data_IF_979376402320
#
_entry.id   IF_979376402320
#
_cell.length_a   1.000
_cell.length_b   1.000
_cell.length_c   1.000
_cell.angle_alpha   90.00
_cell.angle_beta   90.00
_cell.angle_gamma   90.00
#
_symmetry.space_group_name_H-M   'P 1'
#
loop_
_entity.id
_entity.type
_entity.pdbx_description
1 polymer ?
#
# COMPACT_ATOMS: atom_id res chain seq x y z
N UNK A 1 16.01 -13.53 -23.73
CA UNK A 1 16.35 -12.41 -22.89
C UNK A 1 16.07 -12.34 -21.16
N UNK A 2 16.99 -13.73 -20.90
CA UNK A 2 16.98 -14.05 -19.04
C UNK A 2 17.71 -13.82 -18.68
N UNK A 3 18.11 -12.69 -18.63
CA UNK A 3 19.48 -11.82 -17.51
C UNK A 3 18.91 -10.68 -17.37
N UNK A 4 17.53 -9.78 -17.34
CA UNK A 4 16.86 -8.76 -16.77
C UNK A 4 16.00 -8.85 -15.43
N UNK A 5 16.92 -7.89 -14.33
CA UNK A 5 16.68 -7.60 -13.44
C UNK A 5 15.96 -6.93 -12.99
N UNK A 6 14.90 -7.03 -12.19
CA UNK A 6 13.94 -5.35 -12.25
C UNK A 6 14.36 -4.99 -10.56
N UNK A 7 14.33 -3.83 -9.70
CA UNK A 7 14.74 -3.59 -8.66
C UNK A 7 14.39 -2.61 -8.31
N UNK A 8 13.50 -2.29 -7.36
CA UNK A 8 12.97 -0.79 -6.83
C UNK A 8 14.01 -0.44 -5.60
N UNK A 9 14.20 0.53 -5.45
CA UNK A 9 14.84 1.06 -3.88
C UNK A 9 13.29 2.30 -3.55
N UNK A 10 13.49 2.08 -2.39
CA UNK A 10 12.66 3.06 -1.40
C UNK A 10 13.22 4.06 -0.85
N UNK A 11 12.23 5.44 -0.93
CA UNK A 11 13.21 6.63 -0.41
C UNK A 11 14.20 6.80 0.67
N UNK A 12 13.91 5.80 1.72
CA UNK A 12 15.01 5.48 2.67
C UNK A 12 15.94 4.71 2.60
N UNK A 13 15.78 3.62 1.59
CA UNK A 13 17.49 3.48 0.78
C UNK A 13 18.38 3.80 0.33
N UNK A 14 17.38 5.37 -0.08
CA UNK A 14 18.52 6.33 -1.02
C UNK A 14 18.60 7.63 -0.05
N UNK A 15 18.44 7.64 1.01
CA UNK A 15 17.96 8.65 1.88
C UNK A 15 19.23 9.99 2.17
N UNK A 16 20.57 8.82 1.59
CA UNK A 16 21.15 9.94 1.77
C UNK A 16 22.81 8.88 0.73
N UNK A 17 23.78 10.12 0.93
CA UNK A 17 24.90 8.98 0.16
C UNK A 17 25.73 7.97 0.47
N UNK A 18 25.63 7.43 1.95
CA UNK A 18 26.10 6.36 2.08
C UNK A 18 24.82 5.04 2.06
N UNK A 19 23.91 5.35 1.85
CA UNK A 19 22.72 4.67 1.50
C UNK A 19 22.70 4.26 -0.05
N UNK A 20 22.85 5.54 -1.18
CA UNK A 20 23.23 5.06 -2.14
C UNK A 20 24.41 4.57 -2.37
N UNK A 21 25.11 4.87 -1.91
CA UNK A 21 26.32 3.87 -1.97
C UNK A 21 26.01 2.14 -1.48
N UNK A 22 25.43 2.39 -0.63
CA UNK A 22 25.18 0.45 -0.72
C UNK A 22 24.63 -0.06 -1.59
N UNK A 23 23.30 1.04 -2.23
CA UNK A 23 22.64 0.00 -3.21
C UNK A 23 23.30 0.09 -4.41
N UNK A 24 24.07 0.93 -4.20
CA UNK A 24 25.37 0.66 -5.51
C UNK A 24 26.23 -0.61 -5.82
N UNK A 25 26.59 -1.22 -4.18
CA UNK A 25 27.09 -2.04 -4.05
C UNK A 25 26.39 -3.11 -4.39
N UNK A 26 24.89 -3.49 -3.60
CA UNK A 26 24.01 -4.24 -4.13
C UNK A 26 23.40 -4.21 -5.89
N UNK A 27 23.49 -3.26 -6.83
CA UNK A 27 23.39 -3.49 -8.21
C UNK A 27 24.79 -3.89 -8.30
N UNK A 28 25.88 -3.46 -8.25
CA UNK A 28 27.25 -3.98 -8.63
C UNK A 28 27.83 -5.67 -8.41
N UNK A 29 26.77 -5.88 -7.31
CA UNK A 29 26.73 -7.28 -7.44
C UNK A 29 26.08 -8.79 -8.25
N UNK A 30 24.84 -7.71 -8.49
CA UNK A 30 24.17 -8.71 -9.97
C UNK A 30 24.78 -8.22 -11.45
N UNK A 31 25.92 -6.85 -11.45
CA UNK A 31 25.98 -6.98 -12.57
C UNK A 31 27.49 -8.14 -12.58
N UNK A 32 28.01 -7.74 -11.83
CA UNK A 32 29.03 -8.92 -11.88
C UNK A 32 28.56 -10.82 -11.63
N UNK A 33 27.45 -10.92 -11.28
CA UNK A 33 26.60 -12.37 -11.98
C UNK A 33 26.04 -12.05 -13.39
N UNK A 34 26.77 -11.25 -14.32
CA UNK A 34 26.13 -11.00 -15.43
C UNK A 34 24.60 -11.32 -15.72
N UNK A 35 23.94 -10.42 -14.99
CA UNK A 35 22.78 -10.10 -15.02
C UNK A 35 23.04 -8.03 -15.58
N UNK A 36 21.67 -8.05 -16.48
CA UNK A 36 21.38 -6.22 -16.73
C UNK A 36 19.99 -5.80 -15.73
N UNK A 37 20.40 -5.05 -15.36
CA UNK A 37 19.28 -4.19 -14.06
C UNK A 37 18.48 -3.47 -14.52
N UNK A 38 17.62 -3.11 -14.34
CA UNK A 38 16.57 -2.01 -14.41
C UNK A 38 16.18 -1.53 -12.93
N UNK A 39 16.74 -0.57 -12.49
CA UNK A 39 16.50 0.19 -11.45
C UNK A 39 15.64 1.55 -10.90
N UNK A 40 14.28 1.07 -10.42
CA UNK A 40 13.68 2.29 -10.37
C UNK A 40 13.62 2.50 -8.67
N UNK A 41 14.05 3.97 -8.76
CA UNK A 41 14.13 4.64 -7.51
C UNK A 41 13.34 5.46 -7.08
N UNK A 42 13.08 6.06 -5.91
CA UNK A 42 12.27 6.67 -5.23
C UNK A 42 13.14 8.36 -4.95
N UNK A 43 12.56 9.15 -4.51
CA UNK A 43 12.81 10.48 -4.14
C UNK A 43 13.64 9.70 -2.83
N UNK A 44 14.56 11.00 -2.54
CA UNK A 44 15.59 10.92 -1.45
C UNK A 44 14.90 10.85 0.00
N UNK A 45 14.47 9.86 0.58
CA UNK A 45 14.08 10.25 2.07
C UNK A 45 13.01 10.94 2.41
N UNK A 46 12.91 11.90 2.63
CA UNK A 46 11.33 12.52 3.33
C UNK A 46 11.45 13.92 1.59
N UNK A 47 11.81 14.26 1.28
CA UNK A 47 12.04 14.95 -0.18
C UNK A 47 11.16 15.30 -0.41
N UNK A 48 9.99 14.63 -1.13
CA UNK A 48 8.61 14.78 -1.46
C UNK A 48 7.51 15.30 -0.69
N UNK A 49 8.00 15.00 0.49
CA UNK A 49 7.21 15.67 1.66
C UNK A 49 7.70 16.79 2.38
N UNK A 50 8.92 17.03 2.25
CA UNK A 50 9.43 18.63 2.71
C UNK A 50 9.08 19.74 1.07
N UNK A 51 9.17 19.35 -0.38
CA UNK A 51 8.26 20.05 -0.73
C UNK A 51 6.90 20.01 -1.33
N UNK A 52 5.94 19.13 -0.49
CA UNK A 52 4.63 19.19 -0.68
C UNK A 52 4.88 20.27 0.61
N UNK A 53 5.59 20.42 1.71
CA UNK A 53 4.96 21.07 2.65
C UNK A 53 5.15 22.66 2.01
N UNK A 54 6.39 22.58 1.47
CA UNK A 54 6.56 24.36 0.92
C UNK A 54 5.29 24.28 -0.06
N UNK A 55 5.05 23.81 -1.11
CA UNK A 55 4.16 24.30 -2.36
C UNK A 55 2.72 24.67 -1.32
N UNK A 56 2.25 24.23 -0.26
CA UNK A 56 1.21 24.48 0.78
C UNK A 56 1.04 25.80 1.39
N UNK A 57 2.49 26.33 1.02
CA UNK A 57 2.60 27.68 1.88
C UNK A 57 2.44 28.84 0.32
N UNK A 58 2.38 28.28 -0.54
CA UNK A 58 2.01 29.10 -2.26
C UNK A 58 0.77 29.14 -2.60
N UNK A 59 0.05 27.70 -2.79
CA UNK A 59 -1.05 27.50 -3.14
C UNK A 59 -1.80 26.22 -2.90
N UNK A 60 -3.09 26.15 -2.04
CA UNK A 60 -3.80 25.14 -2.12
C UNK A 60 -4.04 23.47 -2.92
N UNK A 61 -3.50 24.05 -4.27
CA UNK A 61 -3.19 23.54 -5.42
C UNK A 61 -4.71 22.68 -5.95
N UNK A 62 -5.98 23.03 -6.05
CA UNK A 62 -7.20 22.92 -6.76
C UNK A 62 -7.64 22.89 -8.07
N UNK A 63 -6.96 23.69 -8.85
CA UNK A 63 -7.08 23.53 -9.91
C UNK A 63 -6.52 22.39 -11.33
N UNK A 64 -6.45 22.29 -12.27
CA UNK A 64 -6.16 21.17 -13.21
C UNK A 64 -4.22 21.74 -14.24
N UNK A 65 -4.58 23.35 -13.65
CA UNK A 65 -3.04 23.67 -14.03
C UNK A 65 -2.15 23.70 -12.70
N UNK A 66 -2.49 24.12 -11.82
CA UNK A 66 -1.69 24.15 -10.40
C UNK A 66 -1.31 22.87 -10.28
N UNK A 67 -2.32 21.60 -10.82
CA UNK A 67 -1.95 20.38 -10.20
C UNK A 67 -0.95 20.20 -11.29
N UNK A 68 -0.71 20.33 -12.57
CA UNK A 68 0.15 19.73 -13.41
C UNK A 68 1.66 20.44 -12.96
N UNK A 69 1.53 21.55 -12.55
CA UNK A 69 2.84 22.19 -11.77
C UNK A 69 3.07 22.00 -10.73
N UNK A 70 2.21 21.17 -9.86
CA UNK A 70 2.62 20.04 -8.59
C UNK A 70 3.43 18.93 -9.23
N UNK A 71 3.15 18.49 -10.00
CA UNK A 71 3.42 17.14 -10.53
C UNK A 71 4.82 17.40 -11.21
N UNK A 72 4.77 18.38 -11.76
CA UNK A 72 6.44 18.94 -12.31
C UNK A 72 7.35 18.72 -11.05
N UNK A 73 6.57 19.60 -9.76
CA UNK A 73 7.76 20.33 -8.72
C UNK A 73 7.79 18.13 -7.67
N UNK A 74 7.22 17.92 -7.61
CA UNK A 74 7.42 16.63 -6.74
C UNK A 74 7.94 15.79 -7.53
N UNK A 75 7.61 15.59 -8.94
CA UNK A 75 9.01 14.64 -9.53
C UNK A 75 10.18 14.55 -9.84
N UNK A 76 10.63 15.70 -9.42
CA UNK A 76 12.31 16.60 -9.52
C UNK A 76 12.90 15.26 -8.21
N UNK A 77 12.47 15.11 -7.34
CA UNK A 77 13.02 14.02 -6.39
C UNK A 77 13.78 12.63 -7.34
N UNK A 78 12.79 12.12 -7.67
CA UNK A 78 13.04 10.80 -8.60
C UNK A 78 14.02 11.18 -9.35
N UNK A 79 14.51 12.13 -10.26
CA UNK A 79 15.20 12.79 -11.32
C UNK A 79 16.81 12.74 -10.08
N UNK A 80 16.74 13.40 -9.40
CA UNK A 80 17.69 13.59 -8.47
C UNK A 80 18.32 12.21 -8.45
N UNK A 81 17.53 11.10 -7.47
CA UNK A 81 17.99 9.84 -7.40
C UNK A 81 18.55 9.18 -8.36
N UNK A 82 17.80 9.20 -9.57
CA UNK A 82 18.27 8.65 -10.79
C UNK A 82 20.03 9.17 -11.33
N UNK A 83 19.98 10.51 -10.74
CA UNK A 83 21.07 11.17 -11.44
C UNK A 83 22.46 10.38 -10.29
N UNK A 84 21.95 10.23 -9.40
CA UNK A 84 23.04 10.69 -8.14
C UNK A 84 23.55 8.61 -8.30
N UNK A 85 22.83 7.89 -8.59
CA UNK A 85 22.91 6.68 -8.30
C UNK A 85 23.22 6.05 -9.49
N UNK A 86 23.05 6.23 -10.62
CA UNK A 86 23.97 6.43 -11.70
C UNK A 86 25.27 7.06 -11.87
N UNK A 87 25.86 8.33 -11.03
CA UNK A 87 27.10 8.49 -10.69
C UNK A 87 28.14 7.86 -9.62
N UNK A 88 27.51 7.33 -8.77
CA UNK A 88 27.70 5.94 -8.09
C UNK A 88 28.13 4.63 -8.54
N UNK A 89 27.32 4.60 -9.61
CA UNK A 89 27.28 3.28 -10.52
C UNK A 89 29.10 3.46 -11.19
N UNK A 90 28.83 4.57 -11.90
CA UNK A 90 29.93 4.66 -13.10
C UNK A 90 31.19 4.99 -12.29
N UNK A 91 30.75 5.43 -11.18
CA UNK A 91 31.97 5.49 -10.35
C UNK A 91 33.08 4.10 -10.27
N UNK A 92 31.74 2.86 -10.10
CA UNK A 92 32.82 1.87 -9.83
C UNK A 92 33.08 0.57 -11.52
N UNK A 93 33.03 1.96 -12.85
CA UNK A 93 33.27 1.33 -13.87
C UNK A 93 31.83 0.72 -14.52
N UNK A 94 30.56 0.63 -13.90
CA UNK A 94 29.54 0.18 -14.40
C UNK A 94 29.45 1.02 -15.40
N UNK A 95 28.57 0.45 -16.66
CA UNK A 95 28.16 0.76 -18.09
C UNK A 95 26.26 1.43 -17.07
N UNK A 96 25.95 3.08 -16.47
CA UNK A 96 25.16 3.07 -16.24
C UNK A 96 24.12 4.33 -16.40
N UNK A 97 23.23 4.78 -16.80
CA UNK A 97 22.51 5.63 -17.15
C UNK A 97 21.36 5.97 -16.90
N UNK A 98 20.88 7.25 -16.70
CA UNK A 98 19.40 7.66 -15.94
C UNK A 98 18.34 7.32 -17.01
N UNK A 99 16.80 7.38 -16.63
CA UNK A 99 16.22 7.50 -17.38
C UNK A 99 14.64 8.29 -16.97
N UNK A 100 14.40 9.33 -17.37
CA UNK A 100 12.93 9.83 -17.24
C UNK A 100 11.89 9.48 -17.61
N UNK A 101 10.83 9.94 -16.84
CA UNK A 101 9.43 8.84 -17.55
C UNK A 101 8.92 8.90 -19.32
N UNK A 102 9.35 10.50 -18.93
CA UNK A 102 9.37 10.38 -20.72
C UNK A 102 10.62 10.42 -21.85
N UNK A 103 11.61 9.68 -21.27
CA UNK A 103 12.86 9.15 -21.96
C UNK A 103 12.18 7.86 -22.69
N UNK A 104 11.63 7.28 -21.24
CA UNK A 104 10.77 5.80 -21.44
C UNK A 104 9.39 5.54 -21.16
N UNK A 105 8.99 6.00 -22.45
CA UNK A 105 7.78 6.59 -22.86
C UNK A 105 6.81 6.13 -21.86
N UNK A 106 6.30 6.30 -20.79
CA UNK A 106 5.64 5.97 -19.61
C UNK A 106 4.55 7.01 -19.95
N UNK A 107 3.44 6.31 -20.97
CA UNK A 107 1.91 6.95 -21.55
C UNK A 107 0.85 6.74 -19.77
N UNK A 108 0.50 8.28 -19.31
CA UNK A 108 -0.44 8.19 -18.46
C UNK A 108 -2.01 8.61 -18.79
N UNK A 109 -2.79 8.68 -17.64
CA UNK A 109 -4.07 9.69 -18.26
C UNK A 109 -3.24 10.85 -17.58
N UNK A 110 -4.43 11.96 -17.81
CA UNK A 110 -4.24 13.36 -17.38
C UNK A 110 -4.55 13.38 -16.11
N UNK A 111 -5.13 12.50 -15.00
CA UNK A 111 -5.32 12.71 -14.05
C UNK A 111 -4.30 13.30 -13.20
N UNK A 112 -3.75 14.46 -13.07
CA UNK A 112 -2.49 14.54 -12.00
C UNK A 112 -2.42 14.44 -10.53
N UNK A 113 -1.48 14.57 -10.01
CA UNK A 113 -0.82 13.69 -8.99
C UNK A 113 -1.44 12.37 -8.65
N UNK A 114 -2.72 11.57 -8.97
CA UNK A 114 -3.23 10.19 -9.42
C UNK A 114 -3.30 9.90 -10.34
N UNK A 115 -2.37 10.03 -11.84
CA UNK A 115 -2.44 9.66 -13.31
C UNK A 115 -2.35 7.75 -12.96
N UNK A 116 -2.83 7.39 -14.14
CA UNK A 116 -3.24 5.84 -14.21
C UNK A 116 -1.79 5.48 -15.36
N UNK A 117 -1.00 4.33 -15.57
CA UNK A 117 0.00 4.24 -16.49
C UNK A 117 -1.33 3.54 -16.84
N UNK A 118 -0.96 3.97 -18.71
CA UNK A 118 -1.91 3.68 -19.73
C UNK A 118 -1.00 2.45 -21.04
N UNK A 119 0.37 2.87 -20.83
CA UNK A 119 1.07 2.04 -21.90
C UNK A 119 2.71 2.20 -21.71
N UNK A 120 3.52 1.42 -21.73
CA UNK A 120 5.17 1.50 -21.35
C UNK A 120 5.83 0.91 -22.79
N UNK A 121 6.54 2.01 -23.48
CA UNK A 121 7.47 1.52 -24.27
C UNK A 121 8.59 1.10 -24.33
N UNK A 122 9.31 -0.28 -24.28
CA UNK A 122 10.35 -0.49 -23.44
C UNK A 122 11.19 -0.66 -24.46
N UNK A 123 10.76 -0.64 -26.24
CA UNK A 123 12.29 -0.87 -27.40
C UNK A 123 13.11 -0.19 -26.95
N UNK A 124 13.19 1.18 -26.64
CA UNK A 124 14.74 1.68 -26.64
C UNK A 124 15.24 1.81 -25.06
N UNK A 125 14.82 0.96 -24.28
CA UNK A 125 15.36 0.36 -22.98
C UNK A 125 15.81 -0.95 -23.55
N UNK A 126 15.62 -1.82 -23.83
CA UNK A 126 15.67 -3.16 -24.23
C UNK A 126 17.19 -3.04 -25.49
N UNK A 127 17.13 -1.75 -26.02
CA UNK A 127 18.26 -1.52 -27.55
C UNK A 127 19.09 -1.01 -26.23
N UNK A 128 19.14 -0.26 -25.41
CA UNK A 128 20.18 0.45 -24.43
C UNK A 128 20.76 -0.95 -23.69
N UNK A 129 19.97 -1.62 -22.75
CA UNK A 129 20.68 -2.89 -22.40
C UNK A 129 21.50 -3.98 -23.06
N UNK A 130 21.08 -3.85 -24.39
CA UNK A 130 22.56 -4.60 -25.02
C UNK A 130 23.82 -4.36 -24.53
N UNK A 131 24.34 -3.19 -24.34
CA UNK A 131 25.64 -2.42 -24.42
C UNK A 131 25.73 -1.72 -23.50
N UNK A 132 24.71 -1.74 -22.43
CA UNK A 132 24.96 -1.06 -21.32
C UNK A 132 24.33 -1.76 -19.98
N UNK A 133 24.89 -1.61 -18.99
CA UNK A 133 24.57 -2.88 -17.73
C UNK A 133 23.76 -2.62 -16.71
N UNK A 134 23.37 -1.28 -16.97
CA UNK A 134 22.25 -0.66 -15.74
C UNK A 134 21.34 0.59 -15.99
N UNK A 135 20.42 0.51 -16.01
CA UNK A 135 19.00 1.43 -16.21
C UNK A 135 18.63 1.97 -15.04
N UNK A 136 18.96 2.94 -14.87
CA UNK A 136 18.21 3.73 -13.26
C UNK A 136 16.81 4.30 -14.26
N UNK A 137 15.70 4.57 -13.37
CA UNK A 137 14.32 5.30 -13.76
C UNK A 137 14.11 5.94 -12.97
N UNK A 138 13.55 6.97 -13.03
CA UNK A 138 12.81 7.39 -11.94
C UNK A 138 11.53 7.16 -12.21
N UNK A 139 11.11 6.38 -10.68
CA UNK A 139 9.57 6.17 -10.83
C UNK A 139 8.65 7.34 -9.97
N UNK A 140 7.67 6.99 -9.99
CA UNK A 140 6.32 7.67 -9.53
C UNK A 140 6.11 8.51 -10.58
N UNK A 141 6.52 9.14 -11.74
CA UNK A 141 6.18 9.62 -13.08
C UNK A 141 5.97 8.83 -13.81
N UNK A 142 5.15 9.84 -15.31
CA UNK A 142 5.15 9.35 -16.25
C UNK A 142 4.14 10.68 -17.35
N UNK A 143 3.99 10.28 -18.53
CA UNK A 143 3.65 11.94 -19.10
C UNK A 143 2.44 11.57 -19.91
N UNK A 144 1.33 12.56 -19.77
CA UNK A 144 0.38 12.45 -20.56
C UNK A 144 0.37 12.88 -22.00
N UNK A 145 -0.27 12.42 -22.53
CA UNK A 145 -0.02 13.11 -24.46
C UNK A 145 0.18 14.38 -24.85
N UNK A 146 0.08 15.19 -23.87
CA UNK A 146 0.21 16.42 -23.91
C UNK A 146 1.68 16.79 -23.54
N UNK A 147 3.01 16.01 -23.63
CA UNK A 147 3.73 16.63 -22.96
C UNK A 147 4.29 16.62 -21.87
N UNK A 148 2.85 16.54 -20.85
CA UNK A 148 2.92 17.38 -19.32
C UNK A 148 3.55 15.83 -18.17
N UNK A 149 4.15 16.09 -17.77
CA UNK A 149 4.58 15.43 -16.42
C UNK A 149 3.37 14.74 -15.75
N UNK A 150 3.47 13.96 -15.51
CA UNK A 150 2.26 13.49 -14.09
C UNK A 150 2.53 12.50 -13.07
N UNK A 151 1.96 12.45 -12.10
CA UNK A 151 2.72 11.57 -11.35
C UNK A 151 1.62 10.91 -10.49
N UNK A 152 1.93 9.55 -10.12
CA UNK A 152 1.15 8.57 -9.91
C UNK A 152 0.56 8.17 -8.48
N UNK A 153 0.68 9.17 -7.48
CA UNK A 153 0.29 9.14 -6.14
C UNK A 153 0.63 8.68 -4.88
N UNK A 154 0.78 8.25 -4.36
CA UNK A 154 1.57 7.41 -3.13
C UNK A 154 1.50 5.91 -3.91
N UNK A 155 3.13 5.42 -3.46
CA UNK A 155 3.42 4.51 -4.01
C UNK A 155 3.72 3.96 -5.53
N UNK A 156 3.81 5.02 -6.14
CA UNK A 156 3.78 5.36 -7.47
C UNK A 156 5.17 4.83 -8.07
N UNK A 157 6.15 4.64 -7.10
CA UNK A 157 7.58 4.42 -7.89
C UNK A 157 7.27 2.58 -7.24
N UNK A 158 6.67 1.68 -6.55
CA UNK A 158 6.11 0.49 -6.19
C UNK A 158 5.54 0.36 -7.67
N UNK A 159 4.28 1.11 -8.26
CA UNK A 159 3.78 1.17 -9.38
C UNK A 159 4.21 1.19 -10.71
N UNK A 160 5.16 1.82 -10.62
CA UNK A 160 6.29 2.02 -11.85
C UNK A 160 6.89 0.71 -11.86
N UNK A 161 7.48 0.21 -10.91
CA UNK A 161 8.44 -0.96 -11.07
C UNK A 161 7.79 -2.13 -11.15
N UNK A 162 6.22 -2.19 -11.03
CA UNK A 162 5.24 -3.54 -11.37
C UNK A 162 5.20 -3.26 -13.07
N UNK A 163 5.08 -2.06 -12.91
CA UNK A 163 4.57 -1.69 -14.60
C UNK A 163 5.58 -2.16 -15.67
N UNK A 164 6.52 -1.45 -15.19
CA UNK A 164 7.83 -1.56 -16.04
C UNK A 164 8.40 -3.12 -16.32
N UNK A 165 8.09 -4.07 -15.04
CA UNK A 165 8.36 -5.23 -15.47
C UNK A 165 7.37 -5.92 -16.22
N UNK A 166 6.58 -5.91 -15.95
CA UNK A 166 5.44 -6.53 -16.67
C UNK A 166 5.60 -6.16 -18.72
N UNK A 167 5.48 -4.96 -18.75
CA UNK A 167 6.07 -4.49 -20.37
C UNK A 167 7.14 -4.99 -20.58
N UNK A 168 8.43 -5.24 -19.62
CA UNK A 168 9.34 -5.90 -20.32
C UNK A 168 9.33 -7.45 -19.97
N UNK A 169 8.21 -7.98 -19.98
CA UNK A 169 7.88 -9.31 -20.04
C UNK A 169 8.73 -10.31 -18.81
N UNK A 170 9.09 -9.62 -17.84
CA UNK A 170 10.09 -10.30 -16.47
C UNK A 170 8.76 -10.24 -15.62
N UNK A 171 8.62 -11.66 -14.89
CA UNK A 171 7.97 -12.20 -13.82
C UNK A 171 8.24 -12.02 -12.48
N UNK A 172 9.00 -11.25 -11.96
CA UNK A 172 9.78 -10.98 -10.79
C UNK A 172 10.68 -10.28 -10.37
N UNK A 173 9.53 -8.68 -9.67
CA UNK A 173 9.80 -7.80 -9.43
C UNK A 173 11.15 -7.36 -7.98
N UNK A 174 12.26 -7.20 -7.72
CA UNK A 174 12.67 -6.90 -6.66
C UNK A 174 12.42 -5.58 -5.82
N UNK A 175 11.83 -5.43 -4.52
CA UNK A 175 11.37 -4.05 -3.98
C UNK A 175 11.90 -4.10 -2.50
N UNK A 176 13.06 -3.31 -2.84
CA UNK A 176 14.20 -2.73 -1.91
C UNK A 176 13.37 -1.54 -0.95
N UNK A 177 13.18 -1.89 0.40
CA UNK A 177 12.79 -1.08 1.92
C UNK A 177 13.65 -0.88 3.17
N UNK A 178 13.36 -0.06 3.91
CA UNK A 178 14.24 -0.70 5.12
C UNK A 178 13.83 -1.35 6.44
N UNK A 179 12.19 -1.98 5.93
CA UNK A 179 11.79 -3.26 6.34
C UNK A 179 12.20 -4.85 5.58
N UNK A 180 12.59 -5.77 6.70
CA UNK A 180 12.90 -6.72 5.73
C UNK A 180 12.46 -7.94 5.72
N UNK A 181 10.95 -7.37 5.19
CA UNK A 181 9.56 -8.76 4.56
C UNK A 181 8.51 -8.22 5.35
N UNK A 182 7.33 -8.80 5.12
CA UNK A 182 5.92 -8.89 5.59
C UNK A 182 5.79 -9.62 7.00
N UNK A 183 5.02 -9.32 8.17
CA UNK A 183 5.08 -9.56 8.99
C UNK A 183 3.61 -10.19 9.42
N UNK A 184 3.44 -10.75 10.46
CA UNK A 184 1.95 -11.56 10.56
C UNK A 184 1.18 -10.06 11.05
N UNK A 185 2.15 -9.26 12.18
CA UNK A 185 1.48 -7.71 12.04
C UNK A 185 2.36 -7.07 12.17
N UNK A 186 2.27 -5.56 12.63
CA UNK A 186 3.01 -4.74 13.02
C UNK A 186 4.04 -4.64 14.30
N UNK A 187 5.65 -5.36 13.69
CA UNK A 187 6.75 -5.70 14.81
C UNK A 187 6.80 -4.56 15.84
N UNK A 188 6.46 -3.11 15.60
CA UNK A 188 6.49 -2.56 16.48
C UNK A 188 5.46 -2.16 17.57
N UNK A 189 3.69 -2.77 17.67
CA UNK A 189 2.77 -2.96 18.28
C UNK A 189 3.11 -4.66 18.82
N UNK A 190 3.48 -5.69 18.04
CA UNK A 190 3.61 -6.84 18.94
C UNK A 190 5.03 -7.61 18.22
N UNK A 191 6.08 -7.23 19.16
CA UNK A 191 7.70 -7.81 19.18
C UNK A 191 7.45 -9.54 18.44
N UNK A 192 6.59 -10.17 18.84
CA UNK A 192 6.87 -11.47 18.47
C UNK A 192 6.26 -11.98 16.83
N UNK A 193 5.87 -10.41 16.79
CA UNK A 193 5.32 -10.60 14.89
C UNK A 193 6.42 -11.63 13.95
N UNK A 194 5.96 -12.65 13.46
CA UNK A 194 6.89 -13.57 12.75
C UNK A 194 6.91 -13.16 11.38
N UNK A 195 8.18 -12.94 10.47
CA UNK A 195 7.97 -12.84 9.31
C UNK A 195 7.39 -13.78 8.07
N UNK A 196 6.88 -13.78 7.21
CA UNK A 196 6.18 -14.40 6.11
C UNK A 196 7.50 -14.87 5.21
N UNK A 197 7.54 -15.64 5.00
CA UNK A 197 8.09 -16.08 3.62
C UNK A 197 7.48 -15.93 2.57
N UNK A 198 6.27 -16.16 2.44
CA UNK A 198 5.32 -15.89 1.29
C UNK A 198 3.92 -15.30 1.51
N UNK A 199 3.38 -14.70 0.98
CA UNK A 199 2.41 -14.00 0.94
C UNK A 199 1.27 -13.88 -0.13
N UNK A 200 0.41 -14.09 -0.07
CA UNK A 200 -0.90 -13.89 -1.44
C UNK A 200 -1.21 -12.79 -1.59
N UNK A 201 -1.36 -12.52 -2.98
CA UNK A 201 -1.60 -10.79 -3.45
C UNK A 201 -3.06 -10.43 -2.80
N UNK A 202 -3.83 -11.12 -2.98
CA UNK A 202 -5.53 -11.13 -2.37
C UNK A 202 -5.58 -10.57 -0.50
N UNK A 203 -4.46 -11.08 0.31
CA UNK A 203 -3.91 -10.86 1.54
C UNK A 203 -2.81 -9.59 2.18
N UNK A 204 -2.12 -9.70 1.09
CA UNK A 204 -1.31 -8.60 0.76
C UNK A 204 -2.02 -7.45 0.81
N UNK A 205 -2.93 -6.99 -0.39
CA UNK A 205 -4.25 -6.32 -0.98
C UNK A 205 -5.12 -6.03 0.62
N UNK A 206 -5.52 -6.69 1.56
CA UNK A 206 -6.26 -6.82 2.33
C UNK A 206 -5.31 -6.21 3.47
N UNK A 207 -4.31 -6.50 3.71
CA UNK A 207 -3.05 -6.09 4.93
C UNK A 207 -2.88 -4.62 4.49
N UNK A 208 -2.42 -4.21 2.90
CA UNK A 208 -2.59 -2.73 2.84
C UNK A 208 -3.42 -1.86 3.06
N UNK A 209 -4.45 -2.36 2.66
CA UNK A 209 -5.76 -1.56 3.10
C UNK A 209 -5.78 -0.98 4.25
N UNK A 210 -5.80 -1.98 5.16
CA UNK A 210 -5.87 -2.14 6.94
C UNK A 210 -4.33 -1.52 7.66
N UNK A 211 -3.50 -0.90 6.89
CA UNK A 211 -2.55 -0.16 7.72
C UNK A 211 -1.35 -0.64 7.71
N UNK A 212 -0.90 -1.70 6.87
CA UNK A 212 0.09 -2.46 6.54
C UNK A 212 1.20 -1.71 5.49
N UNK A 213 1.50 -0.94 6.26
CA UNK A 213 2.07 0.16 4.91
C UNK A 213 3.45 0.32 4.50
N UNK A 214 3.57 -1.64 4.25
CA UNK A 214 4.75 -2.27 3.34
C UNK A 214 4.48 -1.73 1.83
N UNK A 215 3.73 -1.85 1.43
CA UNK A 215 3.14 -1.83 -0.08
C UNK A 215 1.77 -1.20 -0.67
N UNK A 216 2.12 -0.57 -1.40
CA UNK A 216 0.59 0.34 -1.70
C UNK A 216 -0.65 -0.61 -2.71
N UNK A 217 -1.69 -0.46 -1.89
CA UNK A 217 -2.48 -1.72 -2.90
C UNK A 217 -2.52 -1.33 -3.94
N UNK A 218 -2.37 -0.35 -5.00
CA UNK A 218 -2.28 -0.41 -6.12
C UNK A 218 -1.18 -0.87 -7.10
N UNK A 219 -0.07 -0.74 -6.20
CA UNK A 219 1.34 -1.87 -6.99
C UNK A 219 0.98 -3.12 -6.55
N UNK A 220 0.12 -3.82 -5.46
CA UNK A 220 -0.39 -4.97 -5.35
C UNK A 220 -1.10 -5.60 -6.63
N UNK A 221 -2.17 -5.00 -6.80
CA UNK A 221 -2.98 -4.86 -7.64
C UNK A 221 -2.95 -5.36 -9.17
N UNK A 222 -1.81 -4.30 -9.62
CA UNK A 222 -1.12 -4.66 -10.63
C UNK A 222 0.02 -5.83 -10.60
N UNK A 223 0.97 -6.43 -9.69
CA UNK A 223 1.34 -7.28 -9.42
C UNK A 223 0.14 -8.39 -9.42
N UNK A 224 -0.83 -8.56 -8.99
CA UNK A 224 -2.08 -9.94 -9.11
C UNK A 224 -2.20 -9.62 -10.40
N UNK A 225 -2.64 -8.76 -10.86
CA UNK A 225 -2.97 -8.16 -12.52
C UNK A 225 -2.27 -8.83 -14.14
N UNK A 226 -0.62 -8.91 -13.66
CA UNK A 226 0.02 -9.11 -14.51
C UNK A 226 1.02 -10.28 -14.22
N UNK A 227 0.45 -11.43 -13.28
CA UNK A 227 1.06 -11.74 -12.27
C UNK A 227 2.74 -12.00 -12.44
N UNK A 228 2.76 -10.65 -11.43
CA UNK A 228 4.41 -10.82 -11.54
C UNK A 228 4.54 -10.73 -9.97
N UNK A 229 5.51 -11.54 -9.76
CA UNK A 229 5.85 -11.98 -8.20
C UNK A 229 7.09 -10.79 -7.58
N UNK A 230 6.38 -10.33 -6.33
CA UNK A 230 7.18 -9.06 -5.59
C UNK A 230 7.89 -10.14 -4.87
N UNK A 231 9.04 -9.67 -4.61
CA UNK A 231 10.00 -10.12 -3.39
C UNK A 231 10.77 -8.86 -2.86
N UNK A 232 10.20 -8.61 -1.36
CA UNK A 232 10.09 -7.67 -0.68
C UNK A 232 11.53 -7.89 0.47
N UNK A 233 12.32 -6.80 0.25
CA UNK A 233 14.24 -7.42 0.65
C UNK A 233 14.26 -5.96 1.56
N UNK A 234 15.18 -6.29 2.74
CA UNK A 234 15.85 -4.86 3.47
C UNK A 234 17.03 -4.46 2.34
N UNK A 235 16.78 -3.28 2.24
CA UNK A 235 18.28 -2.62 1.73
C UNK A 235 19.62 -2.64 2.64
N UNK A 236 19.25 -2.75 3.86
CA UNK A 236 20.13 -2.46 4.88
C UNK A 236 20.55 -3.69 5.59
N UNK A 237 19.20 -4.90 5.63
CA UNK A 237 19.41 -6.13 6.51
C UNK A 237 19.35 -7.72 5.30
N UNK A 238 20.20 -7.55 4.95
CA UNK A 238 20.37 -9.11 4.21
C UNK A 238 19.69 -10.63 4.69
N UNK A 239 18.32 -10.51 4.31
CA UNK A 239 17.77 -11.51 5.07
C UNK A 239 16.96 -12.04 3.19
N UNK A 240 16.09 -13.58 4.12
CA UNK A 240 15.55 -14.05 3.13
C UNK A 240 14.22 -13.07 2.19
N UNK A 241 13.90 -12.17 2.83
CA UNK A 241 12.72 -10.99 2.78
C UNK A 241 11.40 -12.01 2.27
N UNK A 242 10.34 -11.78 2.13
CA UNK A 242 8.64 -12.12 1.72
C UNK A 242 8.89 -12.29 0.02
N UNK A 243 7.87 -13.16 -0.37
CA UNK A 243 7.73 -13.23 -1.72
C UNK A 243 5.85 -13.13 -1.53
N UNK A 244 6.08 -12.36 -2.67
CA UNK A 244 4.21 -12.17 -2.79
C UNK A 244 4.09 -13.10 -4.15
N UNK A 245 3.18 -13.41 -4.15
CA UNK A 245 2.56 -14.65 -5.05
C UNK A 245 1.24 -15.08 -5.32
N UNK A 246 1.03 -15.81 -6.15
CA UNK A 246 -0.94 -16.36 -6.28
C UNK A 246 -0.79 -17.36 -5.01
N UNK A 247 -1.80 -17.42 -4.75
CA UNK A 247 -1.95 -18.07 -4.03
C UNK A 247 -1.85 -20.42 -4.25
N UNK A 248 -2.35 -20.37 -5.19
CA UNK A 248 -1.81 -21.81 -5.65
C UNK A 248 0.06 -22.17 -5.86
N UNK A 249 0.86 -21.23 -5.58
CA UNK A 249 2.21 -21.43 -5.32
C UNK A 249 2.74 -21.41 -3.66
N UNK A 250 1.99 -21.40 -3.37
CA UNK A 250 2.32 -21.29 -1.92
C UNK A 250 1.93 -23.06 -1.16
N UNK A 251 2.50 -23.18 -0.21
CA UNK A 251 2.00 -24.40 0.47
C UNK A 251 1.17 -24.22 1.64
N UNK A 252 -0.05 -24.21 1.05
CA UNK A 252 -1.48 -23.73 2.26
C UNK A 252 -1.79 -24.17 3.32
N UNK A 253 -1.65 -25.42 3.57
CA UNK A 253 -1.87 -26.52 4.24
C UNK A 253 -2.20 -26.43 6.38
N UNK A 254 -1.25 -24.99 5.91
CA UNK A 254 -0.80 -25.12 7.46
C UNK A 254 -1.45 -23.72 8.27
N UNK A 255 -1.54 -22.68 7.92
CA UNK A 255 -2.12 -21.04 8.09
C UNK A 255 -3.65 -20.39 7.91
N UNK A 256 -4.26 -20.81 8.66
CA UNK A 256 -5.70 -20.13 8.44
C UNK A 256 -5.92 -19.01 8.47
N UNK A 257 -5.07 -18.16 9.03
CA UNK A 257 -4.80 -16.76 9.54
C UNK A 257 -3.09 -16.44 8.80
N UNK A 258 -3.09 -15.69 8.46
CA UNK A 258 -1.97 -14.70 7.65
C UNK A 258 -1.41 -13.45 8.37
N UNK A 259 -2.13 -12.94 8.80
CA UNK A 259 -1.44 -11.68 9.84
C UNK A 259 -3.29 -11.17 10.30
N UNK A 260 -2.35 -9.87 11.33
CA UNK A 260 -3.84 -9.24 11.76
C UNK A 260 -3.04 -8.07 11.77
N UNK A 261 -3.88 -6.96 11.00
CA UNK A 261 -3.59 -5.57 11.47
C UNK A 261 -4.40 -4.70 12.80
N UNK A 262 -3.86 -3.71 12.88
CA UNK A 262 -4.48 -2.58 13.45
C UNK A 262 -4.69 -1.05 12.96
N UNK A 263 -5.34 -0.69 12.49
CA UNK A 263 -6.02 0.60 11.69
C UNK A 263 -6.37 1.53 12.71
N UNK A 264 -5.66 2.67 13.24
CA UNK A 264 -5.90 4.12 14.24
C UNK A 264 -6.51 5.00 13.80
N UNK A 265 -6.56 4.89 12.15
CA UNK A 265 -6.51 6.61 11.28
C UNK A 265 -8.21 5.40 11.14
N UNK A 266 -9.12 5.60 12.22
CA UNK A 266 -10.41 5.15 11.97
C UNK A 266 -11.30 6.00 12.48
N UNK A 267 -12.69 6.78 12.65
CA UNK A 267 -13.47 7.44 13.01
C UNK A 267 -14.71 6.57 12.41
N UNK A 268 -15.80 6.37 13.78
CA UNK A 268 -17.42 5.68 13.13
C UNK A 268 -18.35 7.19 13.47
N UNK A 269 -18.97 7.16 12.66
CA UNK A 269 -20.24 7.37 12.51
C UNK A 269 -21.48 7.32 11.84
N UNK A 270 -22.10 7.20 13.20
CA UNK A 270 -24.32 6.85 12.75
C UNK A 270 -25.46 7.77 12.89
N UNK A 271 -25.51 7.75 11.94
CA UNK A 271 -27.10 8.01 11.79
C UNK A 271 -28.29 7.21 11.99
N UNK A 272 -28.68 8.21 13.08
CA UNK A 272 -30.09 7.62 13.84
C UNK A 272 -31.58 7.68 12.90
N UNK A 273 -32.07 6.82 12.72
CA UNK A 273 -33.42 6.57 12.02
C UNK A 273 -33.58 7.35 11.00
N UNK A 274 -32.36 7.20 9.98
CA UNK A 274 -32.63 8.03 8.54
C UNK A 274 -34.24 7.30 7.82
N UNK A 275 -34.65 8.28 7.60
CA UNK A 275 -36.52 7.67 7.50
C UNK A 275 -36.73 7.83 5.51
N UNK A 276 -35.65 8.27 4.80
CA UNK A 276 -35.68 8.08 3.74
C UNK A 276 -35.27 6.77 2.68
N UNK A 277 -36.22 6.09 2.21
CA UNK A 277 -35.62 5.47 0.88
C UNK A 277 -34.23 5.22 0.28
N UNK A 278 -34.30 6.83 -0.12
CA UNK A 278 -33.62 7.57 -1.28
C UNK A 278 -31.91 7.97 -0.02
N UNK A 279 -32.17 8.10 1.32
CA UNK A 279 -30.84 9.01 2.46
C UNK A 279 -29.72 7.99 2.32
N UNK A 280 -29.83 6.46 1.97
CA UNK A 280 -28.87 6.33 1.89
C UNK A 280 -27.88 6.33 0.39
N UNK A 281 -28.50 6.55 -0.48
CA UNK A 281 -28.04 7.22 -1.76
C UNK A 281 -27.63 8.37 -1.66
N UNK A 282 -28.53 9.10 -1.30
CA UNK A 282 -28.04 10.71 -1.08
C UNK A 282 -26.95 10.81 -0.07
N UNK A 283 -26.44 10.08 1.13
CA UNK A 283 -25.98 10.23 2.05
C UNK A 283 -24.14 10.12 1.06
N UNK A 284 -24.06 8.53 0.67
CA UNK A 284 -22.95 8.07 -0.06
C UNK A 284 -22.81 8.73 -1.32
N UNK A 285 -23.57 9.66 -1.94
CA UNK A 285 -23.22 10.12 -3.15
C UNK A 285 -22.69 11.27 -2.79
N UNK A 286 -22.81 12.07 -1.26
CA UNK A 286 -22.50 13.69 -1.27
C UNK A 286 -20.91 13.04 -0.30
N UNK A 287 -20.55 11.95 0.09
CA UNK A 287 -19.33 11.40 0.50
C UNK A 287 -18.19 10.66 -0.49
N UNK A 288 -18.98 10.65 -1.44
CA UNK A 288 -18.04 10.39 -3.08
C UNK A 288 -17.92 11.31 -3.52
N UNK A 289 -18.54 12.56 -3.82
CA UNK A 289 -18.32 13.65 -4.62
C UNK A 289 -17.44 14.89 -3.39
N UNK A 290 -17.21 14.42 -2.68
CA UNK A 290 -16.03 14.93 -1.19
C UNK A 290 -14.64 14.55 -1.19
N UNK A 291 -14.64 12.90 -1.88
CA UNK A 291 -13.84 12.06 -2.32
C UNK A 291 -13.24 11.64 -0.81
N UNK A 292 -14.25 11.26 0.13
CA UNK A 292 -14.34 10.59 1.27
C UNK A 292 -14.35 9.11 0.90
N UNK A 293 -12.98 8.48 1.58
CA UNK A 293 -13.50 6.89 1.80
C UNK A 293 -14.35 6.58 2.38
N UNK A 294 -14.82 5.32 2.47
CA UNK A 294 -15.61 4.87 3.42
C UNK A 294 -15.40 3.25 3.48
N UNK A 295 -15.42 2.57 4.62
CA UNK A 295 -14.62 1.50 4.61
C UNK A 295 -15.42 0.47 5.16
N UNK A 296 -16.12 0.39 6.45
CA UNK A 296 -17.29 -0.23 6.56
C UNK A 296 -18.28 0.35 6.57
N UNK A 297 -19.64 -0.29 6.71
CA UNK A 297 -21.04 0.09 6.32
C UNK A 297 -21.57 -1.17 6.58
N UNK A 298 -22.68 -0.80 7.90
CA UNK A 298 -23.63 -1.12 8.77
C UNK A 298 -24.75 -0.55 8.63
N UNK A 299 -25.98 -1.25 8.56
CA UNK A 299 -27.19 -1.18 8.40
C UNK A 299 -28.09 -1.87 9.61
N UNK A 300 -28.87 -1.26 10.18
CA UNK A 300 -29.69 -1.96 11.21
C UNK A 300 -30.90 -1.59 10.54
N UNK A 301 -32.28 -2.11 9.47
CA UNK A 301 -33.48 -1.90 9.39
C UNK A 301 -34.45 -1.78 10.83
N UNK A 302 -35.26 -1.52 11.28
CA UNK A 302 -36.00 -1.26 11.82
C UNK A 302 -37.58 -0.77 11.43
N UNK A 303 -38.64 -1.28 11.49
CA UNK A 303 -39.93 -0.69 11.08
C UNK A 303 -39.79 0.12 10.66
N UNK A 304 -39.19 1.27 9.94
CA UNK A 304 -39.60 2.46 9.17
C UNK A 304 -38.42 3.30 9.10
N UNK A 305 -37.49 2.83 10.16
CA UNK A 305 -36.07 3.80 9.97
C UNK A 305 -34.85 2.62 9.89
N UNK A 306 -33.67 3.86 9.11
CA UNK A 306 -32.67 2.72 9.30
C UNK A 306 -31.82 3.36 10.14
N UNK A 307 -30.90 2.83 11.18
CA UNK A 307 -29.59 3.40 11.31
C UNK A 307 -28.50 2.85 10.55
N UNK A 308 -27.94 3.78 10.51
CA UNK A 308 -26.23 3.31 9.74
C UNK A 308 -25.11 3.86 10.36
N UNK A 309 -24.31 2.94 10.30
CA UNK A 309 -23.16 3.29 10.98
C UNK A 309 -22.31 3.06 9.65
N UNK A 310 -21.52 4.22 9.47
CA UNK A 310 -20.12 3.81 8.71
C UNK A 310 -18.52 4.21 9.33
N UNK A 311 -17.76 3.73 8.80
CA UNK A 311 -16.32 4.25 9.22
C UNK A 311 -15.16 4.85 8.16
N UNK A 312 -14.96 6.29 8.45
CA UNK A 312 -14.22 6.92 7.90
C UNK A 312 -12.85 7.25 8.15
N UNK A 313 -11.51 8.07 7.55
CA UNK A 313 -10.33 7.97 8.00
C UNK A 313 -11.00 9.02 8.72
N UNK A 314 -10.02 9.33 10.04
CA UNK A 314 -10.12 10.39 10.87
C UNK A 314 -9.78 11.73 10.85
N UNK A 315 -9.02 12.11 9.83
CA UNK A 315 -8.59 13.09 9.20
C UNK A 315 -9.61 14.15 8.60
N UNK A 316 -10.35 13.06 7.76
CA UNK A 316 -11.59 13.30 7.05
C UNK A 316 -12.85 13.54 7.70
N UNK A 317 -12.82 13.38 9.26
CA UNK A 317 -13.87 13.68 9.92
C UNK A 317 -14.49 15.46 10.44
N UNK A 318 -13.80 16.26 10.06
CA UNK A 318 -14.09 17.54 10.00
C UNK A 318 -15.13 17.89 9.24
N UNK A 319 -14.41 17.27 7.75
CA UNK A 319 -15.35 17.86 6.26
C UNK A 319 -16.56 17.00 6.60
N UNK A 320 -16.67 15.65 6.82
CA UNK A 320 -17.77 15.00 6.98
C UNK A 320 -19.03 15.11 8.05
N UNK A 321 -18.36 16.28 9.33
CA UNK A 321 -19.43 16.27 9.96
C UNK A 321 -20.19 17.75 9.36
N UNK A 322 -19.45 18.49 8.78
CA UNK A 322 -20.25 19.59 8.41
C UNK A 322 -21.37 19.16 6.96
N UNK A 323 -20.85 18.24 6.52
CA UNK A 323 -21.37 17.93 5.21
C UNK A 323 -22.73 17.02 5.78
N UNK A 324 -22.55 16.21 6.94
CA UNK A 324 -23.92 15.47 7.63
C UNK A 324 -24.72 16.79 7.95
N UNK A 325 -24.31 17.50 8.62
CA UNK A 325 -24.99 18.76 9.26
C UNK A 325 -26.02 19.62 8.07
N UNK A 326 -25.23 19.37 6.73
CA UNK A 326 -25.77 20.70 6.05
C UNK A 326 -27.07 19.99 5.28
N UNK A 327 -26.85 18.48 5.08
CA UNK A 327 -27.86 17.92 4.65
C UNK A 327 -28.83 16.56 5.61
N UNK A 328 -28.74 17.35 6.66
CA UNK A 328 -29.81 16.53 7.58
C UNK A 328 -30.95 16.76 7.14
N UNK A 329 -31.73 17.68 6.69
CA UNK A 329 -33.33 17.84 6.07
C UNK A 329 -33.56 17.02 4.77
N UNK A 330 -32.16 16.90 4.13
CA UNK A 330 -32.21 15.98 2.98
C UNK A 330 -32.63 14.29 3.20
N UNK A 331 -32.25 13.83 4.17
CA UNK A 331 -31.58 12.64 4.55
C UNK A 331 -32.40 12.09 5.64
N UNK A 332 -33.02 13.05 6.53
CA UNK A 332 -34.19 13.30 7.27
C UNK A 332 -33.55 12.47 8.86
N UNK A 333 -32.63 12.18 9.09
CA UNK A 333 -32.18 11.80 10.16
C UNK A 333 -32.24 12.27 11.64
N UNK A 334 -32.23 11.05 12.42
CA UNK A 334 -32.71 12.59 14.31
C UNK A 334 -31.69 12.55 14.91
N UNK A 335 -30.57 11.84 14.77
CA UNK A 335 -29.44 12.11 15.78
C UNK A 335 -28.36 11.57 14.95
N UNK A 336 -27.14 12.09 15.22
CA UNK A 336 -25.95 12.25 14.79
C UNK A 336 -24.79 12.10 15.70
N UNK A 337 -24.49 10.67 15.86
CA UNK A 337 -23.08 9.99 16.28
C UNK A 337 -21.88 9.60 15.70
N UNK A 338 -21.19 10.71 16.49
CA UNK A 338 -19.80 10.93 15.56
C UNK A 338 -18.58 9.97 16.77
N UNK A 339 -17.88 9.37 16.93
CA UNK A 339 -17.42 8.15 17.90
C UNK A 339 -15.48 8.66 17.42
N UNK A 340 -14.66 8.98 17.43
CA UNK A 340 -13.21 9.43 16.96
C UNK A 340 -12.60 8.38 17.94
N UNK A 341 -12.70 7.81 18.80
CA UNK A 341 -12.15 6.83 20.64
C UNK A 341 -12.52 5.47 19.26
N UNK A 342 -12.13 5.43 18.30
CA UNK A 342 -12.16 3.59 17.85
C UNK A 342 -11.20 3.32 17.27
N UNK A 343 -10.75 2.37 16.99
CA UNK A 343 -9.86 1.82 16.09
C UNK A 343 -10.39 0.16 15.69
N UNK A 344 -9.93 0.29 14.23
CA UNK A 344 -9.88 -1.34 13.70
C UNK A 344 -8.63 -2.59 13.84
N UNK A 345 -9.83 -3.67 14.25
CA UNK A 345 -8.57 -4.72 13.98
C UNK A 345 -9.11 -5.66 13.38
N UNK A 346 -8.16 -6.13 12.62
CA UNK A 346 -8.80 -7.15 10.92
C UNK A 346 -7.84 -8.23 11.59
N UNK A 347 -8.42 -9.33 11.39
CA UNK A 347 -7.84 -10.74 10.81
C UNK A 347 -7.95 -11.24 9.48
N UNK A 348 -6.81 -11.58 9.21
CA UNK A 348 -6.66 -11.78 7.41
C UNK A 348 -6.18 -13.18 6.85
N UNK A 349 -6.90 -13.92 6.50
CA UNK A 349 -6.36 -15.37 5.59
C UNK A 349 -7.45 -15.69 4.63
N UNK A 350 -6.69 -16.27 4.24
CA UNK A 350 -7.59 -16.82 2.92
C UNK A 350 -7.83 -18.44 3.34
N UNK A 351 -7.61 -19.03 4.27
CA UNK A 351 -8.11 -20.44 4.78
C UNK A 351 -9.48 -19.78 5.64
N UNK A 352 -9.84 -18.87 5.72
CA UNK A 352 -11.23 -18.38 6.63
C UNK A 352 -12.45 -19.49 5.96
N UNK A 353 -12.42 -19.12 4.13
CA UNK A 353 -13.38 -19.70 3.93
C UNK A 353 -14.00 -20.95 4.13
N UNK A 354 -12.93 -21.61 4.03
CA UNK A 354 -12.90 -23.25 4.37
C UNK A 354 -13.24 -23.61 5.96
N UNK A 355 -12.93 -22.91 6.90
CA UNK A 355 -12.80 -23.29 8.15
C UNK A 355 -13.84 -22.61 9.06
N UNK A 356 -14.91 -23.25 9.76
CA UNK A 356 -15.82 -22.55 10.81
C UNK A 356 -15.66 -22.45 11.69
N UNK A 357 -15.67 -21.61 12.84
CA UNK A 357 -15.38 -21.33 14.40
C UNK A 357 -14.31 -20.16 13.88
N UNK A 358 -13.53 -19.54 13.21
CA UNK A 358 -12.57 -18.50 13.31
C UNK A 358 -13.40 -17.51 13.75
N UNK A 359 -14.59 -16.56 13.40
CA UNK A 359 -15.18 -15.81 13.53
C UNK A 359 -15.59 -15.94 15.36
N UNK A 360 -16.02 -17.00 16.13
CA UNK A 360 -16.12 -17.86 17.51
C UNK A 360 -14.94 -17.29 17.84
N UNK A 361 -13.54 -17.86 17.31
CA UNK A 361 -12.42 -17.55 18.63
C UNK A 361 -12.13 -16.38 18.24
N UNK A 362 -12.55 -15.20 17.30
CA UNK A 362 -11.79 -14.13 17.92
C UNK A 362 -12.93 -13.38 18.60
N UNK A 363 -14.05 -13.36 18.29
CA UNK A 363 -15.02 -12.74 19.29
C UNK A 363 -14.49 -13.38 21.43
N UNK A 364 -14.49 -15.06 21.16
CA UNK A 364 -14.53 -15.08 22.15
C UNK A 364 -13.32 -14.74 22.76
N UNK A 365 -11.90 -15.02 21.98
CA UNK A 365 -10.60 -13.76 22.68
C UNK A 365 -10.93 -12.57 23.09
N UNK A 366 -12.04 -11.64 22.23
CA UNK A 366 -11.81 -10.59 22.57
C UNK A 366 -12.83 -10.33 24.19
N UNK A 367 -14.06 -11.33 24.17
CA UNK A 367 -14.96 -10.56 24.96
C UNK A 367 -14.09 -11.43 26.74
N UNK A 368 -13.27 -12.44 26.81
CA UNK A 368 -13.08 -12.85 27.31
C UNK A 368 -11.58 -12.19 28.42
N UNK A 369 -11.11 -11.78 27.37
CA UNK A 369 -10.55 -10.37 27.83
C UNK A 369 -10.93 -8.51 27.92
N UNK A 370 -12.21 -9.01 28.45
CA UNK A 370 -13.30 -7.49 28.72
C UNK A 370 -12.68 -6.95 27.26
N UNK A 371 -12.91 -6.76 26.52
CA UNK A 371 -12.73 -5.85 25.29
C UNK A 371 -14.55 -6.07 24.28
N UNK A 372 -14.58 -4.82 24.37
CA UNK A 372 -16.11 -4.47 23.92
C UNK A 372 -16.03 -4.26 22.23
N UNK A 373 -16.23 -5.63 21.73
CA UNK A 373 -16.91 -5.30 19.96
C UNK A 373 -17.95 -4.15 19.80
N UNK A 374 -17.59 -3.13 19.04
CA UNK A 374 -18.40 -1.85 18.86
C UNK A 374 -18.88 -1.95 17.54
N UNK A 375 -18.18 -3.13 16.41
CA UNK A 375 -18.92 -3.47 14.88
C UNK A 375 -17.84 -4.36 14.93
N UNK A 376 -18.84 -5.15 13.78
CA UNK A 376 -18.35 -6.29 13.00
C UNK A 376 -18.60 -5.99 11.35
N UNK A 377 -17.62 -6.21 10.55
CA UNK A 377 -17.19 -6.94 9.23
C UNK A 377 -16.55 -8.12 8.83
N UNK A 378 -17.51 -8.84 7.81
CA UNK A 378 -16.70 -10.13 7.09
C UNK A 378 -16.41 -10.16 5.93
N UNK A 379 -15.64 -10.80 5.47
CA UNK A 379 -15.80 -10.77 3.91
C UNK A 379 -15.53 -12.54 3.74
N UNK A 380 -14.40 -13.08 2.68
CA UNK A 380 -14.31 -14.39 2.82
C UNK A 380 -13.07 -14.32 3.26
N UNK A 381 -11.91 -13.30 3.11
CA UNK A 381 -10.60 -13.29 3.71
C UNK A 381 -10.02 -12.61 4.89
N UNK A 382 -11.88 -12.18 5.18
CA UNK A 382 -11.53 -10.88 6.25
C UNK A 382 -12.54 -10.56 7.19
N UNK A 383 -12.35 -10.89 8.83
CA UNK A 383 -13.28 -10.32 9.92
C UNK A 383 -12.36 -8.91 10.43
N UNK A 384 -13.15 -8.01 10.35
CA UNK A 384 -12.61 -6.64 10.93
C UNK A 384 -13.83 -6.44 12.19
N UNK A 385 -12.95 -6.05 13.39
CA UNK A 385 -13.68 -5.58 14.24
C UNK A 385 -13.55 -4.06 14.70
N UNK A 386 -14.59 -3.38 15.00
CA UNK A 386 -14.42 -2.11 15.92
C UNK A 386 -14.27 -1.54 17.10
N UNK A 387 -13.23 -1.70 17.65
CA UNK A 387 -12.91 -1.49 19.28
C UNK A 387 -12.17 -0.18 20.08
N UNK A 388 -13.00 0.20 21.34
CA UNK A 388 -12.41 1.16 22.03
C UNK A 388 -10.38 1.52 21.36
N UNK A 389 -10.33 3.01 21.20
CA UNK A 389 -8.96 3.12 20.92
C UNK A 389 -8.32 2.58 22.16
N UNK A 390 -8.19 2.17 23.45
CA UNK A 390 -7.39 2.57 24.51
C UNK A 390 -7.53 1.11 24.70
N UNK A 391 -8.10 -0.13 24.25
CA UNK A 391 -8.55 -1.55 24.27
C UNK A 391 -7.82 -2.13 22.69
N UNK A 392 -7.26 -1.04 21.75
CA UNK A 392 -7.06 -1.83 20.14
C UNK A 392 -5.66 -2.52 20.24
N UNK A 393 -4.61 -2.03 20.70
CA UNK A 393 -3.10 -2.58 20.75
C UNK A 393 -3.46 -4.11 21.70
N UNK A 394 -4.02 -3.84 22.87
CA UNK A 394 -3.75 -5.12 23.41
C UNK A 394 -5.62 -6.15 22.53
N UNK A 395 -6.56 -5.71 22.09
CA UNK A 395 -6.81 -6.85 21.26
C UNK A 395 -5.66 -7.21 20.27
N UNK A 396 -5.23 -6.38 19.12
CA UNK A 396 -4.41 -7.25 18.30
C UNK A 396 -3.49 -8.03 18.61
N UNK A 397 -2.96 -7.60 20.52
CA UNK A 397 -2.27 -8.67 21.10
C UNK A 397 -2.56 -10.11 21.51
N UNK A 398 -3.77 -9.82 21.45
CA UNK A 398 -4.62 -11.10 22.39
C UNK A 398 -5.10 -11.85 21.17
N UNK A 399 -5.52 -11.65 20.05
CA UNK A 399 -6.00 -12.39 19.12
C UNK A 399 -4.65 -12.78 17.97
N UNK A 400 -3.77 -12.03 17.95
CA UNK A 400 -1.90 -12.49 17.17
C UNK A 400 -2.16 -14.12 18.06
N UNK A 401 -1.14 -13.63 19.42
CA UNK A 401 -1.17 -14.93 20.51
C UNK A 401 -2.29 -16.09 20.24
N UNK A 402 -3.70 -15.84 20.21
CA UNK A 402 -4.77 -16.94 20.42
C UNK A 402 -4.87 -17.46 18.88
N UNK A 403 -4.41 -17.13 17.63
CA UNK A 403 -4.11 -17.47 16.52
C UNK A 403 -2.64 -17.84 16.25
N UNK A 404 -1.64 -17.93 17.08
CA UNK A 404 -0.63 -19.09 17.11
C UNK A 404 0.43 -18.24 16.13
N UNK A 405 0.28 -17.15 15.68
CA UNK A 405 0.84 -16.37 14.93
C UNK A 405 2.31 -15.76 15.62
N UNK A 406 2.90 -15.88 17.03
CA UNK A 406 3.49 -15.54 17.37
C UNK A 406 4.39 -16.94 17.77
N UNK A 407 3.66 -18.04 17.22
CA UNK A 407 4.59 -19.22 17.56
C UNK A 407 5.71 -19.49 16.72
N UNK A 408 6.83 -20.23 17.16
CA UNK A 408 8.23 -20.32 16.36
C UNK A 408 7.85 -21.75 15.15
N UNK A 409 7.68 -21.93 13.70
CA UNK A 409 6.83 -23.03 13.33
C UNK A 409 7.65 -24.26 13.72
N UNK A 410 7.30 -24.94 14.44
CA UNK A 410 7.77 -26.45 14.76
C UNK A 410 7.43 -27.25 13.10
N UNK A 411 7.92 -26.62 12.24
CA UNK A 411 8.03 -27.26 10.88
C UNK A 411 9.27 -27.88 10.70
N UNK A 412 10.26 -28.65 11.78
CA UNK A 412 11.46 -29.38 11.45
C UNK A 412 11.52 -30.17 12.80
N UNK A 413 10.32 -31.74 12.76
CA UNK A 413 11.32 -32.61 13.09
C UNK A 413 9.67 -34.00 12.88
N UNK A 414 10.14 -34.30 11.42
CA UNK A 414 9.82 -35.97 11.39
C UNK A 414 10.83 -36.06 10.34
N UNK A 415 11.89 -36.71 10.87
CA UNK A 415 12.61 -37.86 9.93
C UNK A 415 12.39 -38.96 9.29
#
# INVERSE_FOLDING_TARGET
MSNILVKKFGGTSLQNIDCINQVAKIIKQDVSNNYKVVVIVSAMGKFTDNIISQIKQISDVTSYHELSEYDLIISSGEQISCGMLSLALQKTGIKAQSWLGWQLPIVTTDDHAKARIMDINTSALKNFLVNNDVAIIAGFQGMHKENRVTTLGRGGSDTSAVAIAAALGIDLCYIYTDIDGIYTSDPNIIPKARKLDYIAYDEMIEMASLGAKVLQVRSVELAMKYQIKLHILSTFNPTKGTILCKKGEINMESQLITGITYNSNTASITLKKVKASFGITTLFSIIAENNINVDMIIQNMDNNANDITFTIPEEDLPITETLLIKIKDEIMYEELIINPDVVKVSIIGVGMISHPGIAYKMFHTLTSNNITILAVTTSEIKISVLVPRKDGQLATKYLHSSFELDAESNLHTTS
#
